data_IF_390263875851
#
_entry.id   IF_390263875851
#
_cell.length_a   1.000
_cell.length_b   1.000
_cell.length_c   1.000
_cell.angle_alpha   90.00
_cell.angle_beta   90.00
_cell.angle_gamma   90.00
#
_symmetry.space_group_name_H-M   'P 1'
#
loop_
_entity.id
_entity.type
_entity.pdbx_description
1 polymer ?
#
# COMPACT_ATOMS: atom_id res chain seq x y z
N UNK A 1 -8.11 46.55 2.73
CA UNK A 1 -7.08 44.99 1.97
C UNK A 1 -7.30 45.50 0.97
N UNK A 2 -5.45 45.62 0.53
CA UNK A 2 -5.39 45.93 -0.61
C UNK A 2 -5.27 44.34 -1.62
N UNK A 3 -5.26 45.18 -2.98
CA UNK A 3 -5.60 44.12 -3.81
C UNK A 3 -4.38 43.01 -3.84
N UNK A 4 -3.19 43.20 -3.82
CA UNK A 4 -2.01 42.17 -3.21
C UNK A 4 -1.99 41.31 -2.32
N UNK A 5 -3.06 41.84 -1.27
CA UNK A 5 -3.25 41.13 0.10
C UNK A 5 -4.36 40.51 -0.45
N UNK A 6 -5.73 40.21 -0.98
CA UNK A 6 -6.77 38.99 -1.51
C UNK A 6 -5.86 38.09 -2.24
N UNK A 7 -4.92 38.82 -3.29
CA UNK A 7 -3.95 37.91 -4.31
C UNK A 7 -3.07 36.48 -3.30
N UNK A 8 -2.25 37.32 -2.78
CA UNK A 8 -1.70 36.44 -1.66
C UNK A 8 -2.77 35.31 -1.13
N UNK A 9 -3.54 36.28 -0.42
CA UNK A 9 -4.50 35.15 0.23
C UNK A 9 -5.17 34.40 -0.29
N UNK A 10 -5.50 34.20 -1.80
CA UNK A 10 -5.69 33.19 -2.66
C UNK A 10 -4.69 31.94 -2.73
N UNK A 11 -3.51 32.69 -2.97
CA UNK A 11 -2.38 31.81 -3.52
C UNK A 11 -2.06 31.01 -2.25
N UNK A 12 -2.52 31.34 -1.10
CA UNK A 12 -1.84 30.61 0.08
C UNK A 12 -3.21 29.48 0.17
N UNK A 13 -4.51 29.80 0.32
CA UNK A 13 -5.38 29.17 -0.29
C UNK A 13 -5.98 28.38 -0.95
N UNK A 14 -4.85 28.38 -2.60
CA UNK A 14 -5.03 27.46 -3.36
C UNK A 14 -3.67 26.53 -3.52
N UNK A 15 -2.71 26.80 -2.64
CA UNK A 15 -1.13 26.16 -2.07
C UNK A 15 -1.66 25.22 -0.91
N UNK A 16 -2.43 25.73 -0.23
CA UNK A 16 -3.25 24.18 0.94
C UNK A 16 -3.77 23.43 -0.07
N UNK A 17 -4.32 23.67 -0.67
CA UNK A 17 -5.23 22.89 -1.36
C UNK A 17 -4.26 21.63 -2.33
N UNK A 18 -3.40 22.47 -2.43
CA UNK A 18 -2.42 21.67 -3.35
C UNK A 18 -1.85 20.66 -2.48
N UNK A 19 -1.37 20.78 -1.54
CA UNK A 19 -0.62 19.78 -0.39
C UNK A 19 -1.71 18.96 0.59
N UNK A 20 -3.09 19.63 0.59
CA UNK A 20 -4.31 18.62 0.92
C UNK A 20 -4.43 17.52 -0.14
N UNK A 21 -4.57 17.85 -1.47
CA UNK A 21 -4.68 16.46 -2.47
C UNK A 21 -3.77 16.09 -2.68
N UNK A 22 -2.42 16.61 -2.27
CA UNK A 22 -1.16 16.02 -3.05
C UNK A 22 -0.79 14.48 -2.79
N UNK A 23 -1.61 13.78 -1.57
CA UNK A 23 -1.07 12.14 -0.54
C UNK A 23 -2.19 11.45 -1.97
N UNK A 24 -3.38 11.95 -1.69
CA UNK A 24 -4.68 11.76 -2.67
C UNK A 24 -4.24 11.21 -4.49
N UNK A 25 -3.58 12.16 -4.91
CA UNK A 25 -3.16 12.03 -6.38
C UNK A 25 -1.67 11.10 -6.55
N UNK A 26 -1.01 11.44 -5.65
CA UNK A 26 0.13 10.40 -5.46
C UNK A 26 -0.23 8.97 -5.40
N UNK A 27 -1.20 8.91 -4.29
CA UNK A 27 -1.43 7.02 -4.69
C UNK A 27 -2.36 6.82 -5.77
N UNK A 28 -3.29 7.54 -6.36
CA UNK A 28 -3.75 6.88 -7.55
C UNK A 28 -2.95 6.60 -8.67
N UNK A 29 -2.53 8.05 -9.16
CA UNK A 29 -1.29 8.19 -10.56
C UNK A 29 0.00 7.48 -10.41
N UNK A 30 0.83 7.81 -8.87
CA UNK A 30 2.07 7.41 -9.13
C UNK A 30 2.27 6.19 -8.02
N UNK A 31 1.62 5.47 -7.19
CA UNK A 31 2.12 4.29 -6.87
C UNK A 31 1.57 3.37 -7.59
N UNK A 32 2.37 2.69 -8.38
CA UNK A 32 2.53 1.03 -8.46
C UNK A 32 1.37 0.16 -7.88
N UNK A 33 0.40 -0.88 -8.46
CA UNK A 33 -0.44 -1.43 -8.31
C UNK A 33 0.02 -2.81 -7.04
N UNK A 34 1.64 -3.13 -7.36
CA UNK A 34 1.93 -4.17 -6.67
C UNK A 34 2.56 -3.44 -4.73
N UNK A 35 2.46 -2.15 -5.10
CA UNK A 35 3.08 -1.59 -3.70
C UNK A 35 1.71 -1.30 -3.21
N UNK A 36 0.98 -0.88 -3.95
CA UNK A 36 -0.70 -0.57 -3.29
C UNK A 36 -1.20 -1.80 -2.36
N UNK A 37 -1.52 -2.86 -3.30
CA UNK A 37 -1.49 -4.41 -2.61
C UNK A 37 -0.99 -4.72 -1.33
N UNK A 38 0.61 -4.45 -1.71
CA UNK A 38 1.37 -4.99 -0.34
C UNK A 38 1.48 -3.72 0.78
N UNK A 39 0.88 -2.70 0.45
CA UNK A 39 0.68 -1.96 1.73
C UNK A 39 -1.12 -1.86 2.17
N UNK A 40 -2.00 -2.81 1.61
CA UNK A 40 -3.05 -3.19 1.82
C UNK A 40 -2.74 -4.46 2.61
N UNK A 41 -1.70 -5.51 2.42
CA UNK A 41 -1.66 -6.28 3.16
C UNK A 41 -1.05 -6.66 4.64
N UNK A 42 -1.11 -6.93 5.38
CA UNK A 42 -0.78 -7.48 6.83
C UNK A 42 0.89 -6.89 6.87
N UNK A 43 1.25 -6.71 7.93
CA UNK A 43 2.20 -6.41 8.71
C UNK A 43 3.55 -7.79 8.21
N UNK A 44 3.12 -8.98 8.30
CA UNK A 44 3.68 -9.91 7.88
C UNK A 44 4.21 -9.90 6.85
N UNK A 45 3.30 -9.69 5.76
CA UNK A 45 3.32 -9.85 4.12
C UNK A 45 4.81 -8.98 3.94
N UNK A 46 4.48 -7.76 4.66
CA UNK A 46 5.74 -6.58 4.06
C UNK A 46 6.66 -6.81 4.96
N UNK A 47 6.74 -7.35 6.04
CA UNK A 47 8.08 -8.10 6.80
C UNK A 47 8.62 -9.08 5.71
N UNK A 48 7.98 -10.06 5.74
CA UNK A 48 8.59 -10.99 4.26
C UNK A 48 8.76 -10.48 2.82
N UNK A 49 8.33 -9.66 2.25
CA UNK A 49 8.41 -8.87 0.82
C UNK A 49 9.65 -8.10 0.91
N UNK A 50 9.91 -7.02 2.05
CA UNK A 50 11.31 -6.70 2.68
C UNK A 50 12.49 -7.32 2.67
N UNK A 51 12.20 -8.36 3.39
CA UNK A 51 13.59 -9.53 3.36
C UNK A 51 14.07 -10.15 2.07
N UNK A 52 12.54 -10.87 1.79
CA UNK A 52 12.94 -11.31 0.34
C UNK A 52 13.55 -10.34 -0.82
N UNK A 53 12.99 -8.90 -1.17
CA UNK A 53 13.66 -8.25 -1.90
C UNK A 53 14.77 -7.53 -1.27
N UNK A 54 15.40 -7.02 -0.23
CA UNK A 54 16.44 -6.84 0.24
C UNK A 54 17.16 -8.08 -0.19
N UNK A 55 17.34 -9.48 0.15
CA UNK A 55 17.57 -10.45 -0.18
C UNK A 55 18.52 -10.69 -1.52
N UNK A 56 17.49 -10.14 -2.36
CA UNK A 56 17.88 -10.26 -4.00
C UNK A 56 18.49 -9.62 -4.64
N UNK A 57 18.57 -7.92 -4.15
CA UNK A 57 18.75 -6.67 -4.30
C UNK A 57 20.36 -6.90 -3.45
N UNK A 58 20.65 -7.15 -2.31
CA UNK A 58 22.18 -7.45 -2.13
C UNK A 58 22.87 -8.26 -2.87
N UNK A 59 22.29 -9.42 -3.52
CA UNK A 59 23.00 -10.51 -4.21
C UNK A 59 23.42 -10.20 -5.51
N UNK A 60 22.48 -8.95 -6.14
CA UNK A 60 22.83 -8.22 -7.43
C UNK A 60 23.63 -7.47 -6.88
N UNK A 61 23.81 -6.24 -5.84
CA UNK A 61 24.68 -5.38 -5.44
C UNK A 61 25.92 -6.29 -5.53
N UNK A 62 26.41 -7.84 -4.80
CA UNK A 62 27.46 -8.28 -4.39
C UNK A 62 28.04 -8.91 -5.95
N UNK A 63 27.46 -8.96 -6.90
CA UNK A 63 27.72 -9.43 -8.61
C UNK A 63 28.41 -7.96 -9.24
N UNK A 64 27.68 -6.74 -8.96
CA UNK A 64 28.08 -5.68 -9.25
C UNK A 64 29.56 -4.95 -8.31
N UNK A 65 29.59 -5.19 -7.42
CA UNK A 65 31.00 -5.09 -6.53
C UNK A 65 31.98 -5.81 -6.83
N UNK A 66 31.94 -6.85 -7.61
CA UNK A 66 33.33 -7.43 -8.53
C UNK A 66 33.72 -6.98 -9.30
N UNK A 67 33.03 -5.86 -10.18
CA UNK A 67 33.48 -5.08 -11.27
C UNK A 67 33.95 -3.88 -10.86
N UNK A 68 35.15 -3.96 -11.08
CA UNK A 68 35.81 -2.76 -10.51
C UNK A 68 35.16 -1.63 -11.24
N UNK A 69 35.11 -1.18 -12.29
CA UNK A 69 34.20 -0.48 -13.16
C UNK A 69 33.29 0.64 -12.60
N UNK A 70 32.40 -1.22 -11.90
CA UNK A 70 30.89 -0.22 -11.13
C UNK A 70 30.62 0.06 -9.85
N UNK A 71 32.38 -0.38 -9.37
CA UNK A 71 32.65 0.08 -8.09
C UNK A 71 32.51 1.65 -7.86
N UNK A 72 33.23 2.27 -8.90
CA UNK A 72 33.89 3.44 -8.71
C UNK A 72 32.66 4.25 -9.55
N UNK A 73 31.73 3.87 -10.30
CA UNK A 73 30.71 4.88 -11.09
C UNK A 73 29.54 5.28 -10.23
N UNK A 74 28.61 6.08 -10.34
CA UNK A 74 28.12 6.59 -9.37
C UNK A 74 27.26 5.52 -8.75
N UNK A 75 26.50 5.75 -7.91
CA UNK A 75 25.27 4.76 -6.96
C UNK A 75 24.39 4.72 -8.21
N UNK A 76 23.75 3.48 -8.46
CA UNK A 76 22.50 3.43 -8.95
C UNK A 76 20.99 3.73 -8.72
N UNK A 77 20.27 4.34 -8.80
CA UNK A 77 18.69 5.21 -8.15
C UNK A 77 18.13 4.00 -7.73
N UNK A 78 18.22 2.49 -7.81
CA UNK A 78 18.02 1.64 -7.09
C UNK A 78 18.39 1.66 -5.87
N UNK A 79 19.48 1.94 -5.60
CA UNK A 79 19.94 2.04 -4.30
C UNK A 79 20.10 3.13 -3.20
N UNK A 80 19.67 4.16 -3.78
CA UNK A 80 19.54 5.27 -3.39
C UNK A 80 18.93 5.47 -1.72
N UNK A 81 18.24 4.23 -1.72
CA UNK A 81 18.02 3.70 -0.29
C UNK A 81 19.18 3.16 1.08
N UNK A 82 19.92 3.69 0.25
CA UNK A 82 21.36 3.06 1.33
C UNK A 82 22.37 4.37 1.93
N UNK A 83 21.73 5.58 0.88
CA UNK A 83 22.92 6.29 1.27
C UNK A 83 22.02 7.37 2.80
N UNK A 84 21.06 7.50 3.26
CA UNK A 84 20.96 7.63 4.54
C UNK A 84 21.75 6.79 5.38
N UNK A 85 21.45 5.34 5.54
CA UNK A 85 21.83 4.37 6.03
C UNK A 85 23.05 4.22 6.31
N UNK A 86 23.91 4.43 4.82
CA UNK A 86 25.43 4.34 4.67
C UNK A 86 26.37 5.76 5.74
N UNK A 87 25.11 7.18 4.99
CA UNK A 87 25.31 8.47 5.95
C UNK A 87 25.63 7.95 7.56
N UNK A 88 24.21 7.61 7.72
CA UNK A 88 24.63 7.74 9.60
C UNK A 88 25.77 6.65 9.89
N UNK A 89 26.21 5.40 9.21
CA UNK A 89 27.40 5.11 9.43
C UNK A 89 28.37 5.67 9.21
N UNK A 90 28.45 6.61 8.30
CA UNK A 90 29.87 7.42 8.27
C UNK A 90 30.04 8.16 9.71
N UNK A 91 28.85 8.90 10.19
CA UNK A 91 28.82 9.89 11.30
C UNK A 91 29.20 9.09 12.43
N UNK A 92 28.38 7.95 13.02
CA UNK A 92 28.48 7.07 13.94
C UNK A 92 29.95 6.45 14.11
N UNK A 93 30.81 6.28 12.71
CA UNK A 93 32.44 5.98 12.52
C UNK A 93 33.30 7.15 12.79
N UNK A 94 32.78 8.42 13.09
CA UNK A 94 33.66 9.75 12.92
C UNK A 94 34.36 9.95 11.31
N UNK A 95 33.71 9.03 10.54
CA UNK A 95 34.40 9.06 9.02
C UNK A 95 33.61 10.23 7.84
N UNK A 96 34.77 11.14 7.17
CA UNK A 96 34.12 12.00 6.61
C UNK A 96 33.00 11.97 5.60
N UNK A 97 31.99 12.54 5.53
CA UNK A 97 30.80 12.02 4.29
C UNK A 97 31.23 11.89 2.69
N UNK A 98 31.42 11.23 2.09
CA UNK A 98 31.51 11.37 0.61
C UNK A 98 30.40 12.62 0.09
N UNK A 99 30.75 13.42 -0.94
CA UNK A 99 29.78 14.72 -1.59
C UNK A 99 29.36 14.08 -2.70
N UNK A 100 30.03 13.31 -3.54
CA UNK A 100 29.62 12.39 -4.09
C UNK A 100 29.63 10.95 -3.75
N UNK A 101 28.21 10.43 -4.27
CA UNK A 101 28.33 8.80 -3.51
C UNK A 101 28.55 7.52 -4.94
N UNK A 102 29.37 7.24 -4.81
CA UNK A 102 29.34 5.91 -5.57
C UNK A 102 29.27 4.82 -5.01
N UNK A 103 29.40 3.80 -5.78
CA UNK A 103 28.87 2.38 -5.06
C UNK A 103 29.82 1.83 -4.14
N UNK A 104 31.20 1.90 -4.32
CA UNK A 104 32.12 1.91 -3.20
C UNK A 104 32.50 2.70 -2.34
N UNK A 105 31.48 4.00 -1.76
CA UNK A 105 31.43 4.57 -1.12
C UNK A 105 30.65 3.89 -0.21
N UNK A 106 29.19 4.04 -0.88
CA UNK A 106 28.13 3.71 -0.25
C UNK A 106 28.50 2.26 0.78
N UNK A 107 29.14 1.02 -0.04
CA UNK A 107 29.54 0.31 0.54
C UNK A 107 30.49 0.00 1.89
N UNK A 108 31.43 0.73 1.96
CA UNK A 108 32.56 1.23 2.66
C UNK A 108 31.74 1.60 4.18
N UNK A 109 31.16 1.94 3.44
CA UNK A 109 30.00 2.74 5.06
C UNK A 109 29.33 1.64 5.99
N UNK A 110 29.13 0.53 5.63
CA UNK A 110 28.68 -0.99 6.09
C UNK A 110 29.86 -1.79 6.03
N UNK A 111 29.88 -2.89 7.29
CA UNK A 111 30.42 -3.56 7.64
C UNK A 111 30.99 -4.84 6.98
N UNK A 112 29.67 -4.58 6.10
CA UNK A 112 29.54 -6.48 5.98
C UNK A 112 27.94 -6.30 5.01
N UNK A 113 28.03 -7.24 3.70
CA UNK A 113 26.96 -7.19 3.01
C UNK A 113 25.40 -7.70 3.83
N UNK A 114 25.36 -8.57 5.39
CA UNK A 114 24.12 -8.42 6.05
C UNK A 114 23.91 -6.86 6.41
N UNK A 115 24.90 -6.58 7.31
CA UNK A 115 24.51 -4.53 7.25
C UNK A 115 23.83 -4.31 6.02
N UNK A 116 24.32 -4.30 5.17
CA UNK A 116 23.95 -3.44 4.01
C UNK A 116 22.10 -4.28 3.82
N UNK A 117 22.20 -5.66 3.98
CA UNK A 117 21.08 -6.10 3.76
C UNK A 117 19.67 -6.16 4.75
N UNK A 118 20.14 -5.67 6.06
CA UNK A 118 19.69 -5.26 6.82
C UNK A 118 19.15 -3.55 6.52
N UNK A 119 19.91 -2.86 6.59
CA UNK A 119 19.79 -1.65 6.02
C UNK A 119 18.86 -1.72 4.92
N UNK A 120 18.79 -2.32 3.60
CA UNK A 120 17.52 -2.50 2.76
C UNK A 120 16.31 -2.76 2.94
N UNK A 121 16.68 -3.99 4.02
CA UNK A 121 15.19 -4.27 4.54
C UNK A 121 14.11 -3.44 5.26
N UNK A 122 15.01 -2.87 5.92
CA UNK A 122 14.36 -1.52 6.93
C UNK A 122 13.90 -0.62 5.90
N UNK A 123 14.78 -0.19 5.10
CA UNK A 123 14.31 1.12 3.94
C UNK A 123 13.20 0.46 3.33
N UNK A 124 13.19 -0.91 2.75
CA UNK A 124 11.80 -1.23 1.73
C UNK A 124 10.38 -1.48 2.49
N UNK A 125 11.05 -2.11 3.78
CA UNK A 125 9.61 -1.76 5.13
C UNK A 125 9.27 -0.54 5.45
N UNK A 126 10.08 0.47 5.30
CA UNK A 126 9.41 1.36 5.83
C UNK A 126 8.81 2.78 4.55
N UNK A 127 9.74 2.21 3.17
CA UNK A 127 8.39 2.82 2.08
C UNK A 127 7.00 2.23 2.21
N UNK A 128 7.10 0.89 2.21
CA UNK A 128 5.47 0.19 2.60
C UNK A 128 4.87 0.68 3.25
N UNK A 129 5.28 0.52 4.90
CA UNK A 129 4.52 1.42 5.92
C UNK A 129 4.70 3.05 5.37
N UNK A 130 5.07 4.22 5.03
CA UNK A 130 4.75 5.15 4.87
C UNK A 130 3.68 5.27 4.03
N UNK A 131 3.50 4.58 2.58
CA UNK A 131 2.57 3.62 1.66
C UNK A 131 1.21 3.43 2.68
N UNK A 132 1.26 2.91 3.44
CA UNK A 132 0.54 2.21 4.67
C UNK A 132 -0.97 3.68 5.07
N UNK A 133 0.53 4.45 5.88
CA UNK A 133 0.06 5.55 6.70
C UNK A 133 -0.11 6.61 5.13
N UNK A 134 0.08 7.30 3.99
CA UNK A 134 -0.25 7.96 2.58
C UNK A 134 -1.82 7.42 3.06
N UNK A 135 -2.07 6.49 2.54
CA UNK A 135 -3.50 5.62 1.97
C UNK A 135 -4.49 5.94 3.57
N UNK A 136 -3.74 5.79 4.61
CA UNK A 136 -4.80 6.62 5.62
C UNK A 136 -5.20 7.98 5.69
N UNK A 137 -4.52 8.64 4.72
CA UNK A 137 -4.56 9.83 4.83
C UNK A 137 -5.39 10.38 3.47
N UNK A 138 -5.26 9.40 2.33
CA UNK A 138 -6.03 9.83 1.45
C UNK A 138 -7.67 10.01 1.00
N UNK A 139 -8.06 10.50 0.59
CA UNK A 139 -9.60 10.38 0.26
C UNK A 139 -9.86 9.44 -0.80
N UNK A 140 -10.90 7.96 0.09
CA UNK A 140 -10.98 7.38 -0.94
C UNK A 140 -11.95 7.49 -2.12
N UNK A 141 -11.97 7.09 -3.30
CA UNK A 141 -12.46 7.53 -4.40
C UNK A 141 -13.58 6.31 -4.40
N UNK A 142 -14.88 6.61 -4.34
CA UNK A 142 -16.17 6.03 -4.86
C UNK A 142 -16.20 5.34 -5.71
N UNK A 143 -16.61 3.99 -5.72
CA UNK A 143 -16.98 2.47 -6.74
C UNK A 143 -16.85 3.42 -8.34
N UNK A 144 -17.52 4.31 -8.43
CA UNK A 144 -18.08 5.01 -10.04
C UNK A 144 -16.53 5.33 -10.19
N UNK A 145 -15.72 5.67 -9.61
CA UNK A 145 -14.00 6.88 -9.64
C UNK A 145 -13.06 5.64 -9.63
N UNK A 146 -13.09 4.81 -8.48
CA UNK A 146 -12.22 3.46 -8.53
C UNK A 146 -11.79 2.44 -9.68
N UNK A 147 -13.36 2.53 -10.27
CA UNK A 147 -13.77 1.31 -11.02
C UNK A 147 -14.53 0.00 -9.50
N UNK A 148 -15.02 -0.84 -10.41
CA UNK A 148 -15.58 -1.92 -9.19
C UNK A 148 -16.95 -2.20 -9.87
N UNK A 149 -17.24 -3.85 -8.84
CA UNK A 149 -18.36 -4.32 -8.84
C UNK A 149 -19.44 -3.50 -7.89
N UNK A 150 -20.49 -3.35 -8.16
CA UNK A 150 -21.54 -3.60 -7.24
C UNK A 150 -22.41 -4.14 -7.72
N UNK A 151 -23.16 -4.92 -6.37
CA UNK A 151 -24.10 -6.14 -6.98
C UNK A 151 -25.28 -5.99 -5.82
N UNK A 152 -26.31 -6.29 -6.33
CA UNK A 152 -27.59 -6.14 -4.99
C UNK A 152 -27.80 -7.93 -5.29
N UNK A 153 -28.33 -8.58 -4.13
CA UNK A 153 -28.28 -9.92 -4.16
C UNK A 153 -29.72 -10.47 -3.30
N UNK A 154 -30.95 -10.61 -3.87
CA UNK A 154 -32.03 -10.55 -3.20
C UNK A 154 -32.10 -12.18 -2.68
N UNK A 155 -32.46 -12.85 -1.72
CA UNK A 155 -32.47 -14.09 -1.00
C UNK A 155 -34.03 -14.94 -1.75
N UNK A 156 -34.43 -15.71 -2.72
CA UNK A 156 -35.70 -16.43 -2.80
C UNK A 156 -36.08 -17.23 -1.19
N UNK A 157 -36.60 -16.20 -0.67
CA UNK A 157 -37.34 -16.88 0.62
C UNK A 157 -38.45 -17.65 0.20
N UNK A 158 -39.19 -17.43 -0.80
CA UNK A 158 -40.06 -18.34 -1.22
C UNK A 158 -40.01 -19.58 -1.70
N UNK A 159 -39.04 -20.14 -2.34
CA UNK A 159 -37.98 -21.26 -2.37
C UNK A 159 -37.67 -21.67 -1.06
N UNK A 160 -37.09 -21.43 -0.61
CA UNK A 160 -36.26 -21.46 0.76
C UNK A 160 -37.53 -22.17 1.74
N UNK A 161 -38.72 -21.57 1.63
CA UNK A 161 -39.80 -21.88 2.39
C UNK A 161 -40.73 -23.47 1.88
N UNK A 162 -40.47 -23.76 0.49
CA UNK A 162 -41.14 -25.06 -0.18
C UNK A 162 -40.27 -25.72 0.48
N UNK A 163 -38.85 -25.64 0.55
CA UNK A 163 -37.66 -26.23 0.42
C UNK A 163 -37.86 -26.98 2.59
N UNK A 164 -37.95 -26.05 3.28
CA UNK A 164 -38.54 -26.41 4.44
C UNK A 164 -39.75 -26.89 4.86
N UNK A 165 -40.55 -26.71 4.17
CA UNK A 165 -42.12 -26.99 4.26
C UNK A 165 -42.86 -26.26 5.62
N UNK A 166 -41.96 -25.27 5.63
CA UNK A 166 -42.55 -24.36 6.77
C UNK A 166 -42.56 -22.52 6.43
N UNK A 167 -43.55 -22.27 6.94
CA UNK A 167 -43.23 -20.52 6.34
C UNK A 167 -42.22 -19.68 7.74
N UNK A 168 -41.14 -19.38 7.21
CA UNK A 168 -39.96 -18.87 7.57
C UNK A 168 -40.47 -17.94 8.34
N UNK A 169 -40.04 -17.48 9.35
CA UNK A 169 -40.75 -15.98 10.55
C UNK A 169 -39.10 -15.65 9.83
N UNK A 170 -39.71 -14.03 10.53
CA UNK A 170 -38.70 -12.68 10.26
C UNK A 170 -37.09 -13.61 10.69
N UNK A 171 -37.28 -13.70 12.35
CA UNK A 171 -35.76 -14.95 12.68
C UNK A 171 -35.19 -15.55 11.98
N UNK A 172 -35.72 -16.31 11.24
CA UNK A 172 -35.44 -17.31 10.36
C UNK A 172 -34.68 -17.09 8.82
N UNK A 173 -35.52 -15.86 8.48
CA UNK A 173 -35.19 -15.05 7.39
C UNK A 173 -33.68 -14.17 7.61
N UNK A 174 -33.70 -13.62 8.88
CA UNK A 174 -32.79 -13.03 9.45
C UNK A 174 -31.22 -13.99 9.64
N UNK A 175 -31.71 -15.15 10.30
CA UNK A 175 -30.38 -16.26 10.20
C UNK A 175 -30.01 -16.94 9.17
N UNK A 176 -30.73 -17.07 8.00
CA UNK A 176 -30.43 -17.14 6.31
C UNK A 176 -29.93 -16.16 5.74
N UNK A 177 -29.90 -14.91 6.22
CA UNK A 177 -29.01 -13.50 6.13
C UNK A 177 -27.67 -13.48 6.05
N UNK A 178 -27.52 -13.64 7.55
CA UNK A 178 -26.49 -13.82 8.71
C UNK A 178 -25.72 -14.78 8.24
N UNK A 179 -25.81 -16.34 7.54
CA UNK A 179 -25.20 -17.52 7.34
C UNK A 179 -24.76 -17.05 5.57
N UNK A 180 -25.57 -16.43 4.94
CA UNK A 180 -25.23 -15.93 3.40
C UNK A 180 -23.95 -15.44 3.21
N UNK A 181 -24.10 -13.86 4.43
CA UNK A 181 -23.45 -13.00 4.43
C UNK A 181 -21.67 -13.82 4.94
N UNK A 182 -22.08 -14.63 5.74
CA UNK A 182 -20.72 -15.31 6.16
C UNK A 182 -20.06 -15.98 5.08
N UNK A 183 -20.70 -16.92 4.51
CA UNK A 183 -20.18 -17.66 3.08
C UNK A 183 -20.15 -16.49 1.78
N UNK A 184 -20.02 -15.34 1.79
CA UNK A 184 -20.15 -14.21 0.60
C UNK A 184 -18.74 -13.83 1.19
N UNK A 185 -18.66 -13.55 2.24
CA UNK A 185 -17.21 -13.16 2.91
C UNK A 185 -15.90 -13.46 2.74
N UNK A 186 -15.90 -15.07 2.84
CA UNK A 186 -15.36 -16.18 2.98
C UNK A 186 -15.48 -16.24 1.68
N UNK A 187 -15.96 -16.32 0.53
CA UNK A 187 -15.46 -16.46 -1.05
C UNK A 187 -14.67 -15.69 -1.59
N UNK A 188 -15.25 -14.70 -0.75
CA UNK A 188 -14.63 -13.06 -1.49
C UNK A 188 -13.08 -12.87 -1.00
N UNK A 189 -13.09 -13.38 0.16
CA UNK A 189 -11.70 -13.38 0.70
C UNK A 189 -10.85 -14.48 0.51
N UNK A 190 -11.32 -15.54 -0.34
CA UNK A 190 -10.60 -16.57 -1.34
C UNK A 190 -10.37 -15.83 -2.47
N UNK A 191 -10.82 -14.97 -2.88
CA UNK A 191 -10.66 -14.54 -3.62
C UNK A 191 -9.42 -13.16 -4.14
N UNK A 192 -9.32 -12.65 -2.84
CA UNK A 192 -7.97 -11.78 -2.26
C UNK A 192 -8.08 -10.65 -2.96
N UNK A 193 -9.81 -10.40 -2.59
CA UNK A 193 -10.22 -8.56 -3.34
C UNK A 193 -9.81 -8.13 -1.75
N UNK A 194 -9.31 -6.95 -2.78
CA UNK A 194 -9.16 -5.66 -1.14
C UNK A 194 -10.03 -5.36 -0.59
N UNK A 195 -10.68 -4.81 0.11
CA UNK A 195 -11.82 -3.92 1.22
C UNK A 195 -13.08 -4.08 0.44
N UNK A 196 -13.87 -5.67 0.48
CA UNK A 196 -15.17 -5.49 0.32
C UNK A 196 -15.48 -5.25 0.85
N UNK A 197 -17.24 -4.11 0.35
CA UNK A 197 -18.38 -3.78 1.45
C UNK A 197 -19.41 -4.79 1.48
N UNK A 198 -19.41 -5.23 2.36
CA UNK A 198 -21.20 -5.98 2.14
C UNK A 198 -21.95 -5.58 3.82
N UNK A 199 -23.20 -4.96 2.95
CA UNK A 199 -24.17 -4.66 3.94
C UNK A 199 -25.40 -5.57 3.78
N UNK A 200 -26.12 -5.93 4.28
CA UNK A 200 -27.64 -6.11 4.50
C UNK A 200 -28.24 -4.63 4.30
N UNK A 201 -29.52 -4.50 3.87
CA UNK A 201 -30.16 -3.79 3.22
C UNK A 201 -31.69 -4.13 3.98
N UNK A 202 -32.18 -3.04 3.66
CA UNK A 202 -33.62 -2.77 5.21
C UNK A 202 -35.04 -3.71 4.37
N UNK A 203 -34.56 -4.41 3.17
CA UNK A 203 -35.65 -4.86 2.12
C UNK A 203 -35.24 -6.72 2.13
N UNK A 204 -34.49 -7.10 3.26
CA UNK A 204 -33.70 -8.26 3.22
C UNK A 204 -33.13 -8.55 1.80
N UNK A 205 -32.13 -7.73 1.37
CA UNK A 205 -31.29 -7.68 0.22
C UNK A 205 -29.76 -7.76 1.23
N UNK A 206 -29.02 -8.27 0.23
CA UNK A 206 -27.54 -7.95 0.70
C UNK A 206 -26.39 -7.21 -0.76
N UNK A 207 -26.21 -5.52 -0.63
CA UNK A 207 -25.43 -5.54 -1.23
C UNK A 207 -24.22 -5.75 -0.78
N UNK A 208 -23.40 -6.03 -2.21
CA UNK A 208 -21.50 -6.32 -2.32
C UNK A 208 -21.65 -4.66 -3.27
N UNK A 209 -20.25 -4.44 -2.59
CA UNK A 209 -19.44 -3.76 -3.18
C UNK A 209 -18.17 -4.22 -3.36
N UNK A 210 -17.63 -4.32 -4.63
CA UNK A 210 -16.42 -5.08 -5.04
C UNK A 210 -15.27 -4.23 -5.23
N UNK A 211 -14.44 -3.31 -4.35
CA UNK A 211 -13.71 -2.02 -5.35
C UNK A 211 -12.99 -2.85 -6.81
N UNK A 212 -12.68 -2.14 -7.78
CA UNK A 212 -11.49 -2.75 -8.69
C UNK A 212 -10.11 -2.51 -8.51
N UNK A 213 -9.19 -3.23 -8.96
CA UNK A 213 -7.63 -3.38 -8.90
C UNK A 213 -7.50 -2.18 -10.15
N UNK A 214 -7.84 -0.97 -9.75
CA UNK A 214 -7.31 0.17 -10.28
C UNK A 214 -5.88 0.58 -9.85
#
# INVERSE_FOLDING_TARGET
>A
MTKFMRLLLVLVAVGLGVVFLYPTVSWYFFTDQSMKDLANGTREVIRNWSRDKAAEDVAALEKLAKDSDAVAAPLPERYDLLKDAARENYKLVDKPVPRDWTLGDVLNGFKNYDQVRKALENAYRQQVLDLKDMRGRILSLGLDLSGGLSVVLEPDFTDLEKKSSRVLSAEDRSKALESALEVINNRIDTFGVTEPQIRRQLDDSILIDLPGRG
#
